data_IF_725576673701
#
_entry.id   IF_725576673701
#
_cell.length_a   1.000
_cell.length_b   1.000
_cell.length_c   1.000
_cell.angle_alpha   90.00
_cell.angle_beta   90.00
_cell.angle_gamma   90.00
#
_symmetry.space_group_name_H-M   'P 1'
#
loop_
_entity.id
_entity.type
_entity.pdbx_description
1 polymer ?
#
# COMPACT_ATOMS: atom_id res chain seq x y z
N UNK A 1 -33.44 -21.18 51.20
CA UNK A 1 -32.86 -19.86 50.57
C UNK A 1 -31.89 -19.71 49.99
N UNK A 2 -31.40 -19.66 48.94
CA UNK A 2 -29.86 -19.82 48.33
C UNK A 2 -30.31 -18.50 47.13
N UNK A 3 -29.28 -17.70 47.22
CA UNK A 3 -29.17 -16.67 46.60
C UNK A 3 -28.29 -17.01 45.03
N UNK A 4 -29.09 -16.61 44.13
CA UNK A 4 -29.09 -17.30 42.67
C UNK A 4 -27.60 -16.11 42.27
N UNK A 5 -26.58 -16.99 41.98
CA UNK A 5 -25.50 -16.29 41.51
C UNK A 5 -25.71 -15.32 40.42
N UNK A 6 -25.61 -14.08 40.18
CA UNK A 6 -25.26 -13.50 38.59
C UNK A 6 -24.16 -13.80 37.93
N UNK A 7 -24.49 -14.29 36.76
CA UNK A 7 -23.67 -14.58 35.44
C UNK A 7 -23.12 -13.41 35.24
N UNK A 8 -21.59 -13.06 35.21
CA UNK A 8 -20.37 -12.58 35.22
C UNK A 8 -21.06 -12.38 33.79
N UNK A 9 -20.77 -11.07 33.51
CA UNK A 9 -21.38 -10.44 32.37
C UNK A 9 -20.73 -9.96 31.09
N UNK A 10 -19.89 -11.37 30.46
CA UNK A 10 -19.23 -10.67 28.83
C UNK A 10 -19.68 -9.49 28.96
N UNK A 11 -18.37 -9.15 28.33
CA UNK A 11 -18.10 -7.83 27.95
C UNK A 11 -18.17 -7.67 26.50
N UNK A 12 -19.69 -7.85 25.99
CA UNK A 12 -19.86 -8.35 24.51
C UNK A 12 -19.00 -6.58 24.00
N UNK A 13 -17.85 -6.93 23.00
CA UNK A 13 -17.34 -5.99 22.40
C UNK A 13 -18.43 -6.01 21.22
N UNK A 14 -19.70 -4.68 20.96
CA UNK A 14 -20.36 -5.01 20.15
C UNK A 14 -19.29 -3.70 18.44
N UNK A 15 -18.90 -4.56 17.28
CA UNK A 15 -18.35 -4.22 16.50
C UNK A 15 -19.05 -3.89 15.42
N UNK A 16 -18.92 -2.81 14.51
CA UNK A 16 -19.66 -2.43 13.57
C UNK A 16 -19.25 -1.96 12.29
N UNK A 17 -19.53 -2.72 11.32
CA UNK A 17 -18.61 -2.18 10.11
C UNK A 17 -19.30 -1.10 9.38
N UNK A 18 -20.49 -0.68 9.67
CA UNK A 18 -21.43 0.45 9.44
C UNK A 18 -22.01 0.83 10.46
N UNK A 19 -22.60 2.48 10.22
CA UNK A 19 -23.15 2.91 10.88
C UNK A 19 -23.99 4.36 9.71
N UNK A 20 -25.26 4.35 10.45
CA UNK A 20 -26.26 5.06 9.79
C UNK A 20 -26.87 5.91 10.72
N UNK A 21 -27.13 7.39 9.83
CA UNK A 21 -27.78 8.37 11.22
C UNK A 21 -29.67 8.29 10.52
N UNK A 22 -30.35 8.44 11.22
CA UNK A 22 -31.53 8.24 10.78
C UNK A 22 -32.14 9.44 11.97
N UNK A 23 -32.64 11.03 11.24
CA UNK A 23 -33.09 11.89 12.16
C UNK A 23 -34.65 12.08 11.72
N UNK A 24 -35.35 12.30 12.84
CA UNK A 24 -36.65 12.96 12.98
C UNK A 24 -36.64 14.49 14.06
N UNK A 25 -38.10 15.05 13.98
CA UNK A 25 -38.17 16.05 14.94
C UNK A 25 -38.02 15.78 16.28
N UNK A 26 -38.14 14.61 16.12
CA UNK A 26 -38.34 14.10 18.41
C UNK A 26 -36.87 13.02 18.72
N UNK A 27 -36.21 12.56 17.40
CA UNK A 27 -35.77 11.48 17.95
C UNK A 27 -34.25 11.62 16.66
N UNK A 28 -33.15 10.96 17.43
CA UNK A 28 -31.41 10.97 16.52
C UNK A 28 -31.64 8.83 16.50
N UNK A 29 -31.57 8.40 15.68
CA UNK A 29 -31.15 7.05 15.26
C UNK A 29 -29.72 6.85 15.12
N UNK A 30 -29.11 6.28 15.59
CA UNK A 30 -27.39 5.70 15.17
C UNK A 30 -27.70 4.05 15.30
N UNK A 31 -27.65 3.97 14.11
CA UNK A 31 -27.90 2.45 13.85
C UNK A 31 -26.66 2.33 13.25
N UNK A 32 -26.51 0.18 13.58
CA UNK A 32 -25.07 0.04 13.67
C UNK A 32 -25.42 -1.56 13.25
N UNK A 33 -24.54 -1.25 12.01
CA UNK A 33 -24.72 -3.30 11.48
C UNK A 33 -23.45 -3.17 11.04
N UNK A 34 -23.64 -5.06 10.46
CA UNK A 34 -22.11 -6.06 10.44
C UNK A 34 -22.71 -6.19 8.46
N UNK A 35 -21.47 -6.26 7.68
CA UNK A 35 -21.96 -7.07 6.45
C UNK A 35 -22.16 -8.49 6.62
N UNK A 36 -23.30 -9.22 6.38
CA UNK A 36 -23.64 -10.37 6.65
C UNK A 36 -22.05 -10.97 5.25
N UNK A 37 -21.80 -12.28 5.95
CA UNK A 37 -20.73 -12.56 4.45
C UNK A 37 -21.68 -13.91 3.91
N UNK A 38 -22.27 -13.38 3.14
CA UNK A 38 -23.03 -13.96 2.27
C UNK A 38 -22.62 -13.88 0.33
N UNK A 39 -21.98 -15.29 -0.18
CA UNK A 39 -21.79 -15.09 -0.97
C UNK A 39 -22.69 -15.03 -2.16
N UNK A 40 -23.24 -13.87 -2.82
CA UNK A 40 -23.26 -14.41 -4.17
C UNK A 40 -23.00 -12.93 -5.37
N UNK A 41 -22.99 -12.97 -6.16
CA UNK A 41 -22.28 -11.96 -7.54
C UNK A 41 -23.12 -11.18 -8.34
N UNK A 42 -24.28 -11.32 -7.56
CA UNK A 42 -25.59 -10.66 -8.20
C UNK A 42 -26.55 -9.86 -7.11
N UNK A 43 -26.16 -9.79 -6.36
CA UNK A 43 -27.19 -9.24 -4.86
C UNK A 43 -27.01 -8.21 -3.82
N UNK A 44 -27.27 -6.91 -3.96
CA UNK A 44 -26.75 -6.38 -2.95
C UNK A 44 -27.17 -6.93 -1.19
N UNK A 45 -25.78 -7.53 -1.11
CA UNK A 45 -25.55 -7.97 0.07
C UNK A 45 -26.79 -7.63 1.22
N UNK A 46 -27.01 -8.45 2.26
CA UNK A 46 -27.89 -7.67 2.87
C UNK A 46 -27.41 -6.91 4.15
N UNK A 47 -27.80 -5.74 4.38
CA UNK A 47 -27.28 -5.08 6.23
C UNK A 47 -27.56 -5.38 6.77
N UNK A 48 -27.12 -6.14 7.84
CA UNK A 48 -27.55 -6.79 9.27
C UNK A 48 -27.54 -5.64 10.23
N UNK A 49 -28.68 -4.85 10.66
CA UNK A 49 -28.27 -3.75 11.42
C UNK A 49 -28.90 -4.24 13.00
N UNK A 50 -27.89 -4.61 13.44
CA UNK A 50 -27.83 -5.62 15.53
C UNK A 50 -27.97 -4.71 16.25
N UNK A 51 -27.83 -2.83 15.77
CA UNK A 51 -28.13 -2.67 17.52
C UNK A 51 -28.69 -1.05 17.34
N UNK A 52 -28.96 -0.52 17.95
CA UNK A 52 -29.29 0.97 17.50
C UNK A 52 -29.42 1.60 18.54
N UNK A 53 -29.26 2.71 19.25
CA UNK A 53 -29.01 3.82 19.83
C UNK A 53 -30.38 5.16 19.41
N UNK A 54 -30.83 5.42 19.99
CA UNK A 54 -32.21 6.38 19.92
C UNK A 54 -31.94 7.26 21.07
N UNK A 55 -31.78 8.48 20.66
CA UNK A 55 -31.18 10.08 21.81
C UNK A 55 -32.52 10.57 21.04
N UNK A 56 -32.84 11.44 22.01
CA UNK A 56 -33.13 13.32 21.48
C UNK A 56 -32.69 14.12 21.31
N UNK A 57 -33.09 14.80 20.51
CA UNK A 57 -31.82 16.19 20.23
C UNK A 57 -31.14 16.41 21.10
N UNK A 58 -31.73 16.91 22.20
CA UNK A 58 -30.79 17.66 23.72
C UNK A 58 -29.98 16.64 23.83
N UNK A 59 -29.68 15.27 23.73
CA UNK A 59 -29.08 13.91 24.10
C UNK A 59 -27.86 14.04 22.61
N UNK A 60 -28.81 14.01 21.70
CA UNK A 60 -27.43 13.77 20.22
C UNK A 60 -26.60 15.06 20.79
N UNK A 61 -26.92 16.07 20.73
CA UNK A 61 -26.29 17.24 21.07
C UNK A 61 -25.05 17.25 21.63
N UNK A 62 -25.34 16.96 22.93
CA UNK A 62 -24.33 16.48 23.67
C UNK A 62 -23.66 15.14 23.42
N UNK A 63 -23.85 14.04 22.89
CA UNK A 63 -23.25 13.12 22.55
C UNK A 63 -22.16 13.65 21.65
N UNK A 64 -22.81 14.33 20.15
CA UNK A 64 -21.94 15.11 19.31
C UNK A 64 -20.77 15.95 19.52
N UNK A 65 -20.96 16.59 20.93
CA UNK A 65 -20.21 17.80 21.25
C UNK A 65 -19.05 16.63 22.21
N UNK A 66 -19.15 15.75 22.66
CA UNK A 66 -18.31 14.70 23.27
C UNK A 66 -17.98 14.34 22.73
N UNK A 67 -17.80 13.84 21.56
CA UNK A 67 -17.10 12.97 19.74
C UNK A 67 -16.13 14.16 19.58
N UNK A 68 -17.05 15.30 19.29
CA UNK A 68 -16.23 16.52 19.05
C UNK A 68 -14.76 16.83 19.61
N UNK A 69 -14.99 16.70 21.40
CA UNK A 69 -13.80 16.57 21.56
C UNK A 69 -13.33 15.84 21.69
N UNK A 70 -13.25 14.52 21.87
CA UNK A 70 -12.63 13.20 21.70
C UNK A 70 -11.86 13.36 20.88
N UNK A 71 -12.39 13.50 19.41
CA UNK A 71 -11.64 14.12 17.86
C UNK A 71 -10.91 14.82 18.07
N UNK A 72 -10.88 16.08 18.95
CA UNK A 72 -10.25 17.20 18.60
C UNK A 72 -8.64 16.68 19.71
N UNK A 73 -9.05 16.32 20.51
CA UNK A 73 -8.06 15.68 21.82
C UNK A 73 -7.11 14.55 21.00
N UNK A 74 -7.66 14.04 20.13
CA UNK A 74 -7.15 12.67 19.35
C UNK A 74 -6.38 13.34 18.03
N UNK A 75 -6.82 14.21 17.69
CA UNK A 75 -6.35 15.48 16.39
C UNK A 75 -5.26 16.22 16.48
N UNK A 76 -4.90 16.29 17.92
CA UNK A 76 -4.31 17.44 18.59
C UNK A 76 -2.81 16.45 18.70
N UNK A 77 -3.26 15.21 19.18
CA UNK A 77 -1.86 13.97 19.62
C UNK A 77 -1.60 13.61 18.58
N UNK A 78 -2.18 12.84 17.43
CA UNK A 78 -2.15 12.22 16.62
C UNK A 78 -2.48 12.84 14.76
N UNK A 79 -2.82 14.16 14.60
CA UNK A 79 -3.18 14.49 13.95
C UNK A 79 -4.28 14.49 13.12
N UNK A 80 -4.84 14.95 12.14
CA UNK A 80 -6.16 15.00 11.46
C UNK A 80 -7.06 13.71 10.72
N UNK A 81 -8.11 13.59 11.55
CA UNK A 81 -8.42 12.35 11.02
C UNK A 81 -9.56 12.93 9.58
N UNK A 82 -9.20 12.07 8.25
CA UNK A 82 -10.06 12.22 7.17
C UNK A 82 -10.76 10.59 7.00
N UNK A 83 -11.77 10.84 6.49
CA UNK A 83 -12.74 9.55 5.69
C UNK A 83 -11.11 8.25 5.60
N UNK A 84 -10.05 8.93 4.84
CA UNK A 84 -9.26 7.92 4.53
C UNK A 84 -8.27 7.28 5.78
N UNK A 85 -8.10 8.37 6.69
CA UNK A 85 -6.89 8.62 7.61
C UNK A 85 -7.02 7.33 8.50
N UNK A 86 -8.50 6.34 8.52
CA UNK A 86 -8.83 5.47 9.61
C UNK A 86 -7.56 4.16 9.30
N UNK A 87 -7.46 4.18 8.00
CA UNK A 87 -6.25 2.63 8.01
C UNK A 87 -4.58 3.28 7.88
N UNK A 88 -4.82 4.86 7.24
CA UNK A 88 -3.38 5.54 7.03
C UNK A 88 -2.56 5.93 8.83
N UNK A 89 -3.61 5.70 9.44
CA UNK A 89 -3.38 6.34 11.03
C UNK A 89 -2.69 5.17 11.92
N UNK A 90 -3.55 4.25 11.51
CA UNK A 90 -3.04 2.94 12.87
C UNK A 90 -1.61 2.12 11.75
N UNK A 91 -1.66 2.42 10.36
CA UNK A 91 0.34 1.99 9.83
C UNK A 91 1.02 2.85 10.06
N UNK A 92 0.78 4.13 10.12
CA UNK A 92 1.68 5.36 10.38
C UNK A 92 2.04 4.76 12.24
N UNK A 93 1.22 4.96 12.67
CA UNK A 93 1.03 4.57 14.41
C UNK A 93 1.87 3.10 14.90
N UNK A 94 1.46 2.09 13.75
CA UNK A 94 1.82 0.55 13.67
C UNK A 94 3.29 0.74 13.37
N UNK A 95 4.46 1.90 12.99
CA UNK A 95 5.56 1.83 12.67
C UNK A 95 6.67 2.90 13.54
N UNK A 96 6.12 3.39 14.40
CA UNK A 96 6.69 4.27 15.43
C UNK A 96 6.91 3.86 16.64
N UNK A 97 6.67 2.64 17.13
CA UNK A 97 6.37 1.99 18.66
C UNK A 97 7.23 0.92 18.00
N UNK A 98 8.81 1.25 18.23
CA UNK A 98 9.85 0.19 18.35
C UNK A 98 10.56 -0.07 17.08
N UNK A 99 10.95 0.98 16.65
CA UNK A 99 12.04 1.44 15.66
C UNK A 99 13.28 2.74 16.37
N UNK A 100 14.36 2.56 15.94
CA UNK A 100 14.98 3.69 16.22
C UNK A 100 14.58 4.65 15.36
N UNK A 101 13.44 5.03 14.77
CA UNK A 101 13.36 6.03 13.87
C UNK A 101 13.45 7.77 15.16
N UNK A 102 14.40 8.13 13.88
CA UNK A 102 14.81 9.86 14.36
C UNK A 102 13.57 10.49 14.18
N UNK A 103 13.22 11.58 15.50
CA UNK A 103 12.22 12.86 14.83
C UNK A 103 12.39 13.34 13.70
N UNK A 104 13.76 13.62 12.86
CA UNK A 104 13.82 13.47 11.58
C UNK A 104 13.58 13.26 10.54
N UNK A 105 13.40 11.69 10.52
CA UNK A 105 12.84 11.12 9.68
C UNK A 105 11.37 10.59 9.89
N UNK A 106 10.40 11.05 10.76
CA UNK A 106 9.17 11.14 10.50
C UNK A 106 8.84 12.78 10.05
N UNK A 107 9.34 13.79 10.58
CA UNK A 107 9.46 14.80 10.27
C UNK A 107 9.50 14.82 8.52
N UNK A 108 10.68 14.48 8.08
CA UNK A 108 10.56 14.54 6.42
C UNK A 108 9.67 13.63 5.66
N UNK A 109 9.05 12.14 6.30
CA UNK A 109 7.97 11.44 6.03
C UNK A 109 6.47 12.12 5.96
N UNK A 110 6.26 12.66 6.95
CA UNK A 110 4.86 13.62 7.13
C UNK A 110 5.04 14.81 6.41
N UNK A 111 6.20 15.42 5.74
CA UNK A 111 6.39 16.82 5.32
C UNK A 111 6.24 15.96 3.78
N UNK A 112 6.39 14.74 3.13
CA UNK A 112 5.75 14.23 2.05
C UNK A 112 4.25 14.20 1.78
N UNK A 113 4.27 13.94 2.56
CA UNK A 113 2.54 13.64 2.84
C UNK A 113 1.91 14.45 2.84
N UNK A 114 2.19 15.55 3.54
CA UNK A 114 1.65 17.19 3.50
C UNK A 114 1.38 17.50 2.51
N UNK A 115 2.65 17.70 1.42
CA UNK A 115 3.03 17.70 0.11
C UNK A 115 2.15 17.61 -1.15
N UNK A 116 1.77 16.29 -0.95
CA UNK A 116 1.16 15.52 -1.79
C UNK A 116 -0.33 15.78 -1.69
N UNK A 117 -0.96 15.48 -0.26
CA UNK A 117 -2.47 15.93 0.34
C UNK A 117 -2.80 17.57 -0.08
N UNK A 118 -1.90 18.53 -0.15
CA UNK A 118 -2.30 19.86 -0.85
C UNK A 118 -2.31 19.67 -2.10
N UNK A 119 -1.92 18.76 -2.88
CA UNK A 119 -2.83 19.17 -4.33
C UNK A 119 -4.30 19.12 -4.68
N UNK A 120 -4.75 18.43 -3.22
CA UNK A 120 -6.10 18.09 -3.56
C UNK A 120 -6.61 17.87 -4.40
N UNK A 121 -6.35 16.71 -4.89
CA UNK A 121 -6.54 15.22 -5.33
C UNK A 121 -6.77 13.52 -4.84
N UNK A 122 -7.82 12.93 -5.26
CA UNK A 122 -7.98 11.64 -4.53
C UNK A 122 -6.90 10.52 -4.70
N UNK A 123 -5.98 10.36 -3.47
CA UNK A 123 -4.81 9.69 -3.77
C UNK A 123 -4.89 8.38 -3.68
N UNK A 124 -4.19 7.09 -4.33
CA UNK A 124 -3.98 5.64 -3.17
C UNK A 124 -2.62 5.77 -2.50
N UNK A 125 -2.85 5.40 -1.22
CA UNK A 125 -1.72 4.98 -0.13
C UNK A 125 -1.91 3.17 -0.26
N UNK A 126 -0.47 3.42 -0.56
CA UNK A 126 -0.03 1.89 -0.16
C UNK A 126 1.33 1.89 0.43
N UNK A 127 1.45 0.80 1.70
CA UNK A 127 2.63 1.35 2.35
C UNK A 127 2.95 -0.63 2.25
N UNK A 128 4.21 -0.35 2.35
CA UNK A 128 5.09 -1.90 2.60
C UNK A 128 6.16 -1.82 3.30
N UNK A 129 6.89 -2.46 3.81
CA UNK A 129 8.05 -4.01 4.83
C UNK A 129 8.73 -4.25 3.90
N UNK A 130 10.05 -4.15 3.85
CA UNK A 130 11.32 -4.15 3.00
C UNK A 130 11.56 -5.21 4.74
N UNK A 131 12.83 -6.71 3.98
CA UNK A 131 13.11 -7.62 4.80
C UNK A 131 14.65 -7.93 3.91
N UNK A 132 15.51 -7.43 4.60
CA UNK A 132 17.12 -7.98 4.11
C UNK A 132 17.06 -8.54 5.08
N UNK A 133 18.75 -9.25 5.36
CA UNK A 133 19.27 -9.94 6.52
C UNK A 133 19.60 -9.44 7.89
N UNK A 134 18.81 -9.79 8.97
CA UNK A 134 18.24 -8.86 10.29
C UNK A 134 17.75 -7.21 10.20
N UNK A 135 17.08 -7.07 8.92
CA UNK A 135 16.53 -5.40 9.02
C UNK A 135 15.34 -5.67 8.55
N UNK A 136 13.93 -5.45 9.02
CA UNK A 136 12.93 -4.88 9.00
C UNK A 136 12.77 -3.43 8.95
N UNK A 137 12.48 -2.98 7.38
CA UNK A 137 11.99 -1.54 7.31
C UNK A 137 10.58 -1.56 6.91
N UNK A 138 9.67 -0.95 8.16
CA UNK A 138 8.38 -1.01 8.41
C UNK A 138 8.16 0.38 8.00
N UNK A 139 8.72 1.46 7.92
CA UNK A 139 8.06 2.99 7.83
C UNK A 139 8.38 2.83 5.88
N UNK A 140 7.60 2.59 5.12
CA UNK A 140 7.82 2.51 3.72
C UNK A 140 6.36 2.91 3.35
N UNK A 141 6.20 4.36 2.59
CA UNK A 141 4.94 4.45 1.89
C UNK A 141 5.22 5.09 0.14
N UNK A 142 4.43 4.69 -0.43
CA UNK A 142 4.09 4.87 -1.95
C UNK A 142 2.39 6.18 -1.99
N UNK A 143 2.50 6.98 -2.21
CA UNK A 143 1.12 8.03 -2.39
C UNK A 143 1.23 8.06 -3.75
N UNK A 144 -0.46 7.86 -4.71
CA UNK A 144 0.48 7.60 -6.19
C UNK A 144 -1.31 8.67 -6.71
N UNK A 145 -1.59 9.37 -7.36
CA UNK A 145 -2.79 9.76 -8.15
C UNK A 145 -2.36 10.06 -9.24
N UNK A 146 -3.52 9.87 -10.15
CA UNK A 146 -3.48 9.84 -11.63
C UNK A 146 -3.69 11.47 -12.44
N UNK A 147 -2.47 11.87 -12.68
CA UNK A 147 -2.14 13.46 -13.28
C UNK A 147 -2.95 13.89 -14.15
N UNK A 148 -3.83 13.30 -14.77
CA UNK A 148 -5.17 14.02 -15.70
C UNK A 148 -6.40 14.46 -14.55
N UNK A 149 -6.02 14.33 -13.23
CA UNK A 149 -7.28 14.60 -12.26
C UNK A 149 -6.53 15.88 -11.65
N UNK A 150 -5.51 16.30 -12.03
CA UNK A 150 -4.54 17.63 -11.86
C UNK A 150 -5.47 18.67 -13.06
N UNK A 151 -5.84 19.61 -13.09
CA UNK A 151 -6.17 20.53 -14.27
C UNK A 151 -4.36 21.13 -14.52
N UNK A 152 -4.10 21.34 -15.71
CA UNK A 152 -3.15 21.47 -16.62
C UNK A 152 -2.67 23.01 -16.24
N UNK A 153 -2.77 23.98 -15.42
CA UNK A 153 -2.64 25.15 -14.79
C UNK A 153 -2.06 24.94 -13.76
N UNK A 154 -2.52 23.79 -12.83
CA UNK A 154 -1.73 23.47 -11.42
C UNK A 154 -0.98 22.51 -11.81
N UNK A 155 -0.72 21.84 -12.87
CA UNK A 155 0.85 20.91 -12.70
C UNK A 155 1.96 21.25 -12.59
N UNK A 156 2.15 22.16 -12.24
CA UNK A 156 3.11 22.97 -11.75
C UNK A 156 3.45 22.42 -10.35
N UNK A 157 2.55 22.59 -9.88
CA UNK A 157 2.29 22.15 -8.17
C UNK A 157 2.85 20.46 -7.77
N UNK A 158 2.71 19.94 -9.10
CA UNK A 158 3.37 18.21 -8.77
C UNK A 158 5.11 18.95 -8.79
N UNK A 159 5.70 19.64 -9.75
CA UNK A 159 7.39 19.88 -9.84
C UNK A 159 7.43 20.43 -8.66
N UNK A 160 6.66 21.72 -8.32
CA UNK A 160 6.67 21.89 -6.72
C UNK A 160 7.03 21.05 -5.43
N UNK A 161 6.24 19.86 -5.38
CA UNK A 161 6.31 18.87 -4.56
C UNK A 161 8.12 18.14 -4.92
N UNK A 162 8.43 17.64 -6.12
CA UNK A 162 9.98 17.60 -6.23
C UNK A 162 10.78 18.51 -6.09
N UNK A 163 10.74 19.50 -6.02
CA UNK A 163 11.75 20.75 -5.56
C UNK A 163 11.99 20.75 -4.34
N UNK A 164 10.60 20.86 -3.81
CA UNK A 164 10.23 20.74 -1.49
C UNK A 164 10.86 19.90 -1.19
N UNK A 165 10.65 18.46 -1.60
CA UNK A 165 11.72 17.49 -1.27
C UNK A 165 12.88 17.24 -1.66
N UNK A 166 13.77 18.24 -1.80
CA UNK A 166 14.99 18.31 -2.88
C UNK A 166 15.56 17.30 -3.45
N UNK A 167 14.53 17.09 -4.49
CA UNK A 167 15.16 16.16 -5.93
C UNK A 167 16.26 16.86 -6.74
N UNK A 168 17.52 16.03 -7.16
CA UNK A 168 18.44 17.23 -7.58
C UNK A 168 18.04 17.47 -8.96
N UNK A 169 18.51 18.52 -9.27
CA UNK A 169 18.22 19.58 -10.56
C UNK A 169 18.13 18.57 -12.33
N UNK A 170 19.12 17.62 -12.05
CA UNK A 170 19.04 16.88 -12.98
C UNK A 170 17.84 15.98 -13.10
N UNK A 171 17.46 15.23 -12.30
CA UNK A 171 16.09 14.32 -11.95
C UNK A 171 14.69 15.51 -12.19
N UNK A 172 15.17 16.91 -12.04
CA UNK A 172 13.68 17.24 -11.93
C UNK A 172 13.51 17.99 -13.62
N UNK A 173 14.62 18.48 -14.07
CA UNK A 173 14.96 18.20 -15.28
C UNK A 173 13.79 16.93 -16.35
N UNK A 174 15.01 16.08 -15.98
CA UNK A 174 14.24 14.45 -16.85
C UNK A 174 12.40 14.13 -16.16
N UNK A 175 12.17 14.38 -14.91
CA UNK A 175 10.79 14.32 -14.59
C UNK A 175 9.86 15.09 -15.27
N UNK A 176 10.31 16.31 -15.33
CA UNK A 176 9.71 17.30 -16.28
C UNK A 176 8.83 17.37 -17.67
N UNK A 177 10.17 16.60 -18.05
CA UNK A 177 10.20 16.41 -19.63
C UNK A 177 9.38 15.38 -19.80
N UNK A 178 9.46 14.36 -18.84
CA UNK A 178 8.72 13.32 -18.75
C UNK A 178 6.96 12.98 -18.18
N UNK A 179 6.82 14.28 -16.99
CA UNK A 179 5.56 14.19 -16.46
C UNK A 179 4.44 14.11 -17.88
N UNK A 180 4.55 14.89 -18.80
CA UNK A 180 3.44 15.35 -19.95
C UNK A 180 3.14 13.99 -20.45
N UNK A 181 3.73 12.63 -20.59
CA UNK A 181 3.80 11.46 -21.00
C UNK A 181 3.29 10.08 -19.97
N UNK A 182 3.29 10.60 -18.77
CA UNK A 182 2.85 9.73 -17.77
C UNK A 182 1.23 9.63 -17.45
N UNK A 183 0.64 8.84 -16.62
CA UNK A 183 -0.68 8.52 -16.28
C UNK A 183 -0.65 8.65 -14.98
N UNK A 184 -0.03 8.32 -14.46
CA UNK A 184 0.10 8.23 -12.64
C UNK A 184 1.84 8.40 -12.18
N UNK A 185 1.12 9.92 -11.64
CA UNK A 185 2.33 10.07 -10.45
C UNK A 185 2.55 9.38 -9.59
N UNK A 186 3.66 8.52 -8.42
CA UNK A 186 3.18 7.95 -7.76
C UNK A 186 4.74 9.03 -6.65
N UNK A 187 4.44 9.03 -5.08
CA UNK A 187 5.83 9.83 -4.55
C UNK A 187 5.69 8.63 -3.42
N UNK A 188 7.09 8.64 -2.78
CA UNK A 188 7.24 7.49 -1.41
C UNK A 188 8.53 7.78 -0.87
N UNK A 189 8.77 7.56 0.22
CA UNK A 189 9.60 7.42 1.52
C UNK A 189 9.71 6.13 1.69
N UNK A 190 11.12 5.77 2.36
CA UNK A 190 11.45 4.70 3.06
C UNK A 190 12.74 5.06 4.10
N UNK A 191 12.13 4.81 5.16
CA UNK A 191 13.23 5.02 5.89
C UNK A 191 14.10 3.71 5.91
N UNK A 192 15.68 4.20 6.21
CA UNK A 192 16.46 3.40 6.78
C UNK A 192 16.91 3.75 7.47
N UNK A 193 17.82 2.49 8.11
CA UNK A 193 18.79 2.62 9.62
C UNK A 193 19.17 3.71 9.46
N UNK A 194 20.10 4.33 8.87
CA UNK A 194 21.14 5.35 8.60
C UNK A 194 20.56 6.37 7.16
N UNK A 195 20.03 5.79 6.08
CA UNK A 195 19.93 6.93 5.29
C UNK A 195 18.25 6.53 4.89
N UNK A 196 17.17 8.09 4.56
CA UNK A 196 16.41 7.71 4.57
C UNK A 196 16.19 8.06 2.81
N UNK A 197 14.87 7.53 1.80
CA UNK A 197 14.86 7.48 0.77
C UNK A 197 13.52 7.88 0.04
N UNK A 198 13.60 9.36 -0.51
CA UNK A 198 12.75 9.87 -0.94
C UNK A 198 12.55 9.55 -2.57
N UNK A 199 11.58 9.32 -2.92
CA UNK A 199 11.35 8.53 -4.35
C UNK A 199 10.33 9.76 -5.24
N UNK A 200 10.10 9.53 -6.54
CA UNK A 200 9.07 9.80 -7.61
C UNK A 200 8.94 9.06 -8.64
N UNK A 201 7.55 8.92 -8.96
CA UNK A 201 7.47 7.23 -10.28
C UNK A 201 6.69 8.22 -11.19
N UNK A 202 6.63 8.09 -12.08
CA UNK A 202 5.96 7.88 -13.43
C UNK A 202 5.85 6.82 -14.22
N UNK A 203 4.39 6.54 -14.44
CA UNK A 203 4.07 5.28 -14.85
C UNK A 203 3.12 5.97 -16.28
N UNK A 204 3.68 4.89 -17.25
CA UNK A 204 3.37 5.01 -18.55
C UNK A 204 2.03 3.70 -19.09
N UNK A 205 1.04 3.81 -18.13
CA UNK A 205 -0.13 2.43 -18.28
C UNK A 205 -0.07 2.79 -19.51
N UNK A 206 -0.34 4.10 -20.44
CA UNK A 206 -0.84 4.09 -21.35
C UNK A 206 -0.51 3.21 -22.66
N UNK A 207 0.62 2.89 -21.84
CA UNK A 207 1.39 1.83 -23.04
C UNK A 207 0.91 0.25 -23.11
N UNK A 208 -0.06 -0.07 -22.93
CA UNK A 208 -0.94 -1.49 -22.51
C UNK A 208 -1.34 -1.37 -23.75
N UNK A 209 -2.50 -0.37 -23.91
CA UNK A 209 -3.64 -0.27 -25.10
C UNK A 209 -2.68 -0.35 -26.55
N UNK A 210 -1.60 0.18 -26.23
CA UNK A 210 -0.76 0.04 -27.60
C UNK A 210 0.13 -1.28 -27.97
N UNK A 211 0.63 -1.64 -26.87
CA UNK A 211 1.33 -2.96 -27.21
C UNK A 211 0.69 -4.17 -27.57
N UNK A 212 -0.73 -3.99 -26.65
CA UNK A 212 -1.64 -4.89 -27.17
C UNK A 212 -2.50 -5.10 -28.72
N UNK A 213 -2.83 -3.86 -28.92
CA UNK A 213 -3.35 -2.90 -30.22
C UNK A 213 -2.21 -3.91 -31.05
N UNK A 214 -0.87 -3.82 -31.23
CA UNK A 214 0.01 -3.95 -32.33
C UNK A 214 0.48 -5.78 -32.03
N UNK A 215 0.44 -6.39 -30.80
CA UNK A 215 0.32 -7.67 -31.22
C UNK A 215 -0.33 -8.24 -29.78
N UNK A 216 -1.93 -8.65 -29.89
CA UNK A 216 -2.57 -9.40 -29.24
C UNK A 216 -2.33 -10.39 -28.24
N UNK A 217 -1.31 -11.25 -29.02
CA UNK A 217 -1.20 -12.60 -28.35
C UNK A 217 0.29 -12.63 -27.76
N UNK A 218 1.13 -12.22 -28.24
CA UNK A 218 2.22 -11.32 -27.73
C UNK A 218 2.88 -10.44 -27.38
N UNK A 219 2.07 -9.38 -26.59
CA UNK A 219 2.59 -7.56 -26.18
C UNK A 219 4.29 -7.69 -25.84
N UNK A 220 4.32 -6.62 -27.11
CA UNK A 220 5.97 -7.16 -26.34
C UNK A 220 6.25 -6.27 -25.25
N UNK A 221 7.44 -6.49 -24.29
CA UNK A 221 7.92 -5.70 -23.11
C UNK A 221 7.94 -4.13 -23.72
N UNK A 222 7.59 -3.61 -22.32
CA UNK A 222 7.48 -1.96 -22.09
C UNK A 222 7.87 -1.10 -20.86
N UNK A 223 8.22 -0.07 -21.22
CA UNK A 223 8.29 1.00 -19.67
C UNK A 223 7.62 1.23 -19.42
N UNK A 224 6.96 0.64 -18.08
CA UNK A 224 6.03 0.92 -17.19
C UNK A 224 6.06 2.26 -16.59
N UNK A 225 7.08 1.86 -15.78
CA UNK A 225 7.72 3.23 -14.85
C UNK A 225 9.03 3.67 -14.87
N UNK A 226 9.67 4.88 -14.52
CA UNK A 226 10.68 5.65 -14.21
C UNK A 226 10.56 6.30 -12.85
N UNK A 227 11.48 5.38 -11.97
CA UNK A 227 11.97 5.75 -10.75
C UNK A 227 12.96 6.44 -10.26
N UNK A 228 12.55 8.07 -10.13
CA UNK A 228 13.74 8.71 -9.17
C UNK A 228 13.63 8.31 -7.32
N UNK A 229 15.08 7.78 -7.13
CA UNK A 229 15.44 7.57 -5.93
C UNK A 229 16.61 8.42 -5.08
N UNK A 230 16.51 9.34 -4.12
CA UNK A 230 17.47 9.79 -3.68
C UNK A 230 17.92 10.08 -2.24
N UNK A 231 18.51 10.41 -1.41
CA UNK A 231 18.63 9.82 0.13
C UNK A 231 17.94 11.61 0.16
N UNK A 232 17.25 11.56 1.33
CA UNK A 232 16.34 12.97 2.26
C UNK A 232 17.23 13.77 2.80
N UNK A 233 18.74 13.59 2.74
CA UNK A 233 19.54 14.26 3.83
C UNK A 233 20.87 14.52 2.63
N UNK A 234 21.18 13.69 1.90
CA UNK A 234 22.06 13.97 0.31
C UNK A 234 21.47 13.70 -0.79
N UNK A 235 20.87 14.31 -1.48
CA UNK A 235 20.52 14.03 -2.78
C UNK A 235 21.33 14.13 -3.80
N UNK A 236 23.09 14.45 -3.60
CA UNK A 236 24.04 13.87 -4.25
C UNK A 236 23.88 12.34 -4.17
N UNK A 237 23.33 11.85 -3.48
CA UNK A 237 22.91 10.23 -3.93
C UNK A 237 21.68 9.89 -4.41
N UNK A 238 21.93 9.62 -5.77
CA UNK A 238 21.03 9.16 -6.12
C UNK A 238 20.44 8.64 -7.34
N UNK A 239 19.87 7.75 -7.95
CA UNK A 239 19.61 6.92 -8.83
C UNK A 239 18.30 6.90 -9.85
N UNK A 240 18.57 6.49 -11.24
CA UNK A 240 17.40 6.31 -12.02
C UNK A 240 16.67 4.93 -12.26
N UNK A 241 15.83 4.65 -11.98
CA UNK A 241 15.53 3.23 -11.80
C UNK A 241 14.32 3.30 -13.03
N UNK A 242 14.22 2.05 -13.90
CA UNK A 242 13.51 2.12 -14.70
C UNK A 242 12.74 0.37 -14.83
N UNK A 243 11.43 0.44 -14.89
CA UNK A 243 10.89 -1.05 -14.63
C UNK A 243 9.85 -1.14 -15.75
N UNK A 244 10.31 -2.46 -16.34
CA UNK A 244 9.93 -2.94 -17.85
C UNK A 244 8.89 -3.62 -17.16
N UNK A 245 7.56 -3.79 -17.66
CA UNK A 245 6.84 -4.98 -17.65
C UNK A 245 6.77 -5.57 -19.01
N UNK A 246 6.50 -7.05 -18.18
CA UNK A 246 6.38 -8.22 -19.22
C UNK A 246 4.69 -8.81 -19.13
N UNK A 247 3.82 -8.14 -20.07
CA UNK A 247 2.25 -8.24 -19.99
C UNK A 247 2.16 -10.17 -20.33
N UNK A 248 2.84 -10.68 -21.64
CA UNK A 248 2.68 -11.81 -21.97
C UNK A 248 3.32 -12.92 -21.42
N UNK A 249 3.55 -12.54 -20.16
CA UNK A 249 4.43 -13.91 -19.70
C UNK A 249 3.59 -14.45 -18.25
N UNK A 250 3.89 -15.85 -18.48
CA UNK A 250 3.14 -16.82 -18.18
C UNK A 250 3.57 -17.12 -16.50
N UNK A 251 2.54 -17.55 -15.86
CA UNK A 251 2.98 -18.08 -14.47
C UNK A 251 4.87 -18.90 -14.10
N UNK A 252 4.66 -19.78 -15.13
CA UNK A 252 5.57 -20.92 -15.75
C UNK A 252 6.78 -19.90 -15.87
N UNK A 253 7.00 -18.99 -16.88
CA UNK A 253 7.72 -17.90 -17.32
C UNK A 253 8.21 -17.29 -16.44
N UNK A 254 7.32 -16.23 -15.32
CA UNK A 254 7.42 -15.56 -13.86
C UNK A 254 8.63 -16.16 -13.37
N UNK A 255 8.16 -17.39 -12.66
CA UNK A 255 8.98 -18.52 -12.01
C UNK A 255 9.80 -18.73 -12.07
N UNK A 256 10.44 -19.00 -13.63
CA UNK A 256 11.54 -19.24 -14.22
C UNK A 256 12.45 -17.89 -13.86
N UNK A 257 11.55 -16.74 -14.24
CA UNK A 257 12.57 -15.74 -14.43
C UNK A 257 12.78 -15.60 -12.64
N UNK A 258 12.73 -15.82 -11.74
CA UNK A 258 12.46 -15.58 -10.38
C UNK A 258 13.45 -16.52 -9.66
N UNK A 259 13.32 -17.70 -10.36
CA UNK A 259 14.70 -18.68 -10.38
C UNK A 259 16.23 -17.95 -10.32
N UNK A 260 16.02 -17.63 -11.84
CA UNK A 260 17.13 -16.72 -12.30
C UNK A 260 17.87 -15.86 -11.01
N UNK A 261 17.18 -14.69 -10.42
CA UNK A 261 17.18 -13.83 -9.28
C UNK A 261 18.38 -14.53 -8.14
N UNK A 262 18.09 -15.80 -8.13
CA UNK A 262 18.11 -15.96 -6.39
C UNK A 262 19.39 -17.08 -6.87
N UNK A 263 19.20 -18.06 -7.75
CA UNK A 263 20.10 -19.45 -8.10
C UNK A 263 21.54 -18.83 -7.86
N UNK A 264 22.08 -18.15 -8.36
CA UNK A 264 23.33 -17.56 -7.75
C UNK A 264 24.04 -17.83 -6.81
N UNK A 265 23.16 -17.79 -5.43
CA UNK A 265 23.44 -17.22 -4.14
C UNK A 265 23.00 -18.24 -2.70
N UNK A 266 23.26 -19.70 -3.51
CA UNK A 266 23.05 -20.89 -2.79
C UNK A 266 22.18 -21.03 -2.17
N UNK A 267 20.99 -20.15 -1.43
CA UNK A 267 19.68 -20.44 -0.68
C UNK A 267 18.70 -19.88 -1.47
N UNK A 268 17.90 -21.12 -1.89
CA UNK A 268 16.46 -20.85 -2.95
C UNK A 268 15.40 -19.89 -1.75
N UNK A 269 15.42 -19.94 -0.56
CA UNK A 269 14.49 -19.55 0.46
C UNK A 269 13.46 -18.53 -0.22
N UNK A 270 14.23 -16.97 -0.92
CA UNK A 270 13.23 -16.24 -1.27
C UNK A 270 12.36 -16.17 -2.67
N UNK A 271 13.00 -17.25 -3.44
CA UNK A 271 12.28 -18.17 -4.46
C UNK A 271 10.78 -18.94 -3.89
N UNK A 272 11.46 -19.62 -3.06
CA UNK A 272 10.11 -20.67 -2.37
C UNK A 272 8.92 -19.72 -1.95
N UNK A 273 9.24 -18.66 -0.94
CA UNK A 273 8.60 -17.92 -0.53
C UNK A 273 7.63 -17.66 -1.72
N UNK A 274 8.81 -16.49 -2.68
CA UNK A 274 7.84 -15.78 -3.87
C UNK A 274 6.81 -16.89 -4.66
N UNK A 275 7.22 -18.19 -4.75
CA UNK A 275 6.25 -18.95 -5.91
C UNK A 275 5.16 -19.65 -4.77
N UNK A 276 5.45 -19.62 -3.71
CA UNK A 276 4.24 -19.96 -2.73
C UNK A 276 3.48 -19.27 -2.43
N UNK A 277 3.82 -17.55 -2.42
CA UNK A 277 2.58 -16.25 -2.39
C UNK A 277 1.83 -16.57 -4.38
N UNK A 278 2.53 -16.94 -4.89
CA UNK A 278 1.95 -16.43 -6.53
C UNK A 278 1.14 -17.62 -6.49
N UNK A 279 0.92 -18.97 -5.53
CA UNK A 279 0.50 -20.35 -6.20
C UNK A 279 -0.93 -20.09 -5.21
N UNK A 280 -0.65 -19.39 -3.77
CA UNK A 280 -2.03 -18.61 -3.33
C UNK A 280 -2.64 -17.83 -3.91
N UNK A 281 -2.11 -16.90 -5.05
CA UNK A 281 -2.57 -15.84 -5.65
C UNK A 281 -3.15 -16.60 -6.88
N UNK A 282 -2.98 -17.87 -7.75
CA UNK A 282 -2.85 -18.46 -8.75
C UNK A 282 -4.18 -19.07 -8.48
N UNK A 283 -4.91 -19.35 -7.00
CA UNK A 283 -6.08 -20.25 -6.93
C UNK A 283 -7.26 -19.24 -7.02
N UNK A 284 -7.09 -17.60 -6.82
CA UNK A 284 -8.30 -16.89 -6.78
C UNK A 284 -8.18 -15.51 -8.12
N UNK A 285 -6.84 -15.68 -8.99
CA UNK A 285 -7.00 -15.06 -10.59
C UNK A 285 -6.33 -15.72 -11.47
N UNK A 286 -6.67 -15.48 -12.43
CA UNK A 286 -6.31 -16.23 -13.89
C UNK A 286 -5.50 -15.49 -14.52
N UNK A 287 -3.97 -16.72 -15.06
CA UNK A 287 -2.93 -16.43 -15.37
C UNK A 287 -2.57 -14.83 -15.92
N UNK A 288 -3.46 -14.19 -16.72
CA UNK A 288 -3.11 -13.03 -17.25
C UNK A 288 -3.78 -12.02 -16.19
N UNK A 289 -3.89 -12.25 -14.83
CA UNK A 289 -4.14 -10.95 -14.00
C UNK A 289 -2.37 -10.81 -13.07
N UNK A 290 -1.37 -11.11 -13.21
CA UNK A 290 -0.49 -11.03 -12.44
C UNK A 290 0.34 -9.67 -13.47
N UNK A 291 0.63 -8.91 -12.89
CA UNK A 291 1.59 -8.21 -13.60
C UNK A 291 3.38 -8.00 -13.33
N UNK A 292 3.78 -8.43 -13.77
CA UNK A 292 4.83 -8.85 -13.79
C UNK A 292 6.20 -8.02 -14.39
N UNK A 293 6.63 -6.94 -13.27
CA UNK A 293 8.35 -5.75 -13.82
C UNK A 293 9.67 -6.69 -13.47
N UNK A 294 10.29 -6.50 -13.91
CA UNK A 294 11.58 -5.94 -13.95
C UNK A 294 12.00 -4.38 -13.43
N UNK A 295 13.27 -4.02 -12.46
CA UNK A 295 13.20 -3.01 -12.33
C UNK A 295 15.33 -3.39 -12.46
N UNK A 296 15.55 -2.43 -13.27
CA UNK A 296 16.98 -1.99 -13.67
C UNK A 296 17.44 -0.52 -12.95
N UNK A 297 18.54 -0.61 -12.32
CA UNK A 297 19.19 0.79 -12.31
C UNK A 297 20.31 1.52 -13.48
N UNK A 298 20.41 2.38 -13.39
CA UNK A 298 21.91 3.02 -14.24
C UNK A 298 22.90 2.51 -13.79
N UNK A 299 24.19 2.60 -14.47
CA UNK A 299 25.09 1.57 -13.62
C UNK A 299 25.16 0.83 -12.35
N UNK A 300 24.56 0.68 -12.40
CA UNK A 300 23.96 -0.52 -11.19
C UNK A 300 23.59 -1.93 -11.07
N UNK A 301 24.84 -3.11 -10.55
CA UNK A 301 23.99 -4.30 -10.85
C UNK A 301 23.38 -4.73 -9.96
N UNK A 302 22.25 -3.94 -9.61
CA UNK A 302 20.83 -4.19 -8.95
C UNK A 302 19.88 -4.65 -10.15
N UNK A 303 19.35 -5.96 -9.64
CA UNK A 303 17.87 -6.86 -10.26
C UNK A 303 17.38 -7.07 -9.68
N UNK A 304 15.97 -6.63 -9.76
CA UNK A 304 14.66 -7.03 -8.72
C UNK A 304 13.20 -7.05 -9.80
N UNK A 305 12.90 -7.78 -9.04
CA UNK A 305 11.26 -8.00 -10.04
C UNK A 305 10.12 -7.17 -9.08
N UNK A 306 9.42 -6.92 -9.26
CA UNK A 306 7.98 -6.68 -8.73
C UNK A 306 6.78 -7.54 -9.55
N UNK A 307 5.45 -8.04 -8.51
CA UNK A 307 4.57 -8.73 -9.03
C UNK A 307 3.21 -8.35 -8.43
N UNK A 308 2.78 -7.27 -9.21
CA UNK A 308 1.42 -7.12 -8.94
C UNK A 308 0.48 -8.33 -8.59
N UNK A 309 -0.29 -8.17 -7.54
CA UNK A 309 -1.43 -9.42 -6.93
C UNK A 309 -2.80 -8.38 -6.16
N UNK A 310 -2.79 -7.28 -6.44
CA UNK A 310 -4.01 -6.79 -5.75
C UNK A 310 -5.43 -7.22 -6.11
N UNK A 311 -5.36 -8.08 -7.38
CA UNK A 311 -6.24 -8.52 -8.62
C UNK A 311 -7.15 -9.86 -7.12
N UNK A 312 -5.66 -10.59 -6.52
CA UNK A 312 -6.41 -11.89 -5.95
C UNK A 312 -7.34 -11.86 -4.92
N UNK A 313 -6.92 -10.39 -4.29
CA UNK A 313 -7.48 -10.24 -2.85
C UNK A 313 -7.35 -10.51 -1.46
N UNK A 314 -6.12 -10.84 -1.54
CA UNK A 314 -5.30 -11.68 -0.66
C UNK A 314 -5.22 -10.85 0.91
N UNK A 315 -5.35 -10.74 2.29
CA UNK A 315 -5.51 -10.38 2.88
C UNK A 315 -3.97 -11.11 3.30
N UNK A 316 -2.98 -9.67 4.19
CA UNK A 316 -1.29 -10.30 4.17
C UNK A 316 -1.68 -11.90 5.66
N UNK A 317 -2.69 -11.78 6.61
CA UNK A 317 -3.20 -13.37 7.47
C UNK A 317 -3.34 -14.03 6.56
N UNK A 318 -3.69 -13.90 5.21
CA UNK A 318 -3.91 -15.69 4.43
C UNK A 318 -1.73 -15.88 3.90
N UNK A 319 -1.21 -15.07 4.04
CA UNK A 319 0.16 -15.46 3.96
C UNK A 319 1.27 -15.45 5.22
N UNK A 320 0.49 -15.53 6.22
CA UNK A 320 1.16 -15.94 7.48
C UNK A 320 2.53 -16.74 7.56
N UNK A 321 2.31 -18.07 6.89
CA UNK A 321 3.78 -19.28 7.35
C UNK A 321 4.29 -18.54 6.10
N UNK A 322 4.29 -17.89 5.00
CA UNK A 322 5.17 -17.53 4.48
C UNK A 322 5.82 -16.47 4.61
N UNK A 323 5.34 -15.56 5.12
CA UNK A 323 6.11 -14.14 5.93
C UNK A 323 6.49 -14.95 7.09
N UNK A 324 5.95 -15.71 8.00
CA UNK A 324 6.94 -16.04 8.97
C UNK A 324 8.37 -17.20 8.48
N UNK A 325 8.31 -17.76 7.31
CA UNK A 325 9.20 -18.26 6.86
C UNK A 325 9.93 -17.16 6.36
N UNK A 326 9.63 -16.59 5.45
CA UNK A 326 10.62 -15.05 5.33
C UNK A 326 11.26 -14.23 6.47
N UNK A 327 10.88 -14.49 7.52
CA UNK A 327 11.68 -13.86 8.45
C UNK A 327 12.47 -14.67 9.21
N UNK A 328 12.19 -15.85 9.58
CA UNK A 328 13.30 -16.58 9.81
C UNK A 328 14.77 -16.60 9.03
N UNK A 329 14.46 -17.00 7.68
CA UNK A 329 15.37 -17.12 6.36
C UNK A 329 16.69 -15.30 6.47
N UNK A 330 15.33 -14.06 6.60
CA UNK A 330 16.02 -13.11 7.33
C UNK A 330 16.83 -12.89 8.53
N UNK A 331 16.45 -13.79 9.47
CA UNK A 331 17.14 -13.67 10.84
C UNK A 331 16.40 -12.47 11.54
N UNK A 332 14.98 -12.21 11.15
CA UNK A 332 14.37 -11.22 12.08
C UNK A 332 13.38 -11.85 13.21
N UNK A 333 13.62 -10.79 14.45
CA UNK A 333 12.85 -10.97 15.32
C UNK A 333 11.89 -11.23 15.26
N UNK A 334 11.52 -12.57 15.60
CA UNK A 334 9.59 -13.05 15.77
C UNK A 334 9.07 -11.97 16.59
N UNK A 335 9.32 -11.51 17.66
CA UNK A 335 8.51 -10.24 18.65
C UNK A 335 8.34 -8.97 17.62
N UNK A 336 9.35 -8.58 17.08
CA UNK A 336 9.85 -7.81 16.16
C UNK A 336 8.74 -7.70 14.81
N UNK A 337 8.70 -8.87 14.34
CA UNK A 337 7.47 -9.22 13.46
C UNK A 337 6.53 -8.96 13.77
N UNK A 338 5.74 -9.72 14.60
CA UNK A 338 4.55 -9.79 15.23
C UNK A 338 3.77 -8.70 15.73
N UNK A 339 4.70 -7.67 16.18
CA UNK A 339 4.08 -6.56 17.04
C UNK A 339 3.74 -5.49 15.93
N UNK A 340 4.33 -5.48 14.65
CA UNK A 340 4.02 -4.91 13.44
C UNK A 340 3.22 -5.93 12.87
N UNK A 341 3.16 -6.71 12.62
CA UNK A 341 2.17 -7.68 11.66
C UNK A 341 0.88 -7.69 12.59
N UNK A 342 0.92 -7.85 13.56
CA UNK A 342 -0.83 -7.55 14.25
C UNK A 342 -1.90 -7.04 13.69
N UNK A 343 -1.15 -5.74 13.48
CA UNK A 343 -1.24 -4.10 13.75
C UNK A 343 -1.34 -4.14 11.86
N UNK A 344 -1.25 -4.82 11.41
CA UNK A 344 -1.53 -5.02 9.25
C UNK A 344 -2.06 -6.34 8.44
N UNK A 345 -1.95 -7.21 9.23
CA UNK A 345 -2.58 -8.57 9.03
C UNK A 345 -3.74 -8.59 8.11
N UNK A 346 -4.37 -7.41 8.78
CA UNK A 346 -5.87 -7.51 7.79
C UNK A 346 -6.24 -6.93 6.70
N UNK A 347 -5.17 -5.96 6.38
CA UNK A 347 -4.87 -5.02 5.07
C UNK A 347 -4.72 -6.06 3.87
N UNK A 348 -5.06 -5.78 3.02
CA UNK A 348 -4.73 -6.11 1.43
C UNK A 348 -3.62 -6.54 0.86
N UNK A 349 -2.86 -7.26 0.74
CA UNK A 349 -2.08 -8.05 0.04
C UNK A 349 -1.57 -7.24 -1.33
N UNK A 350 -0.73 -6.55 -1.75
CA UNK A 350 -0.71 -5.45 -3.41
C UNK A 350 0.14 -5.98 -3.52
N UNK A 351 1.61 -6.42 -3.86
CA UNK A 351 2.51 -6.76 -4.58
C UNK A 351 3.90 -7.48 -3.83
N UNK A 352 4.53 -8.15 -4.64
CA UNK A 352 5.86 -8.50 -3.69
C UNK A 352 6.93 -8.24 -4.60
N UNK A 353 7.63 -7.63 -4.28
CA UNK A 353 9.11 -7.49 -4.43
C UNK A 353 9.97 -8.63 -4.34
N UNK A 354 10.90 -8.44 -4.88
CA UNK A 354 12.43 -8.90 -4.57
C UNK A 354 13.76 -8.76 -5.41
N UNK A 355 14.88 -9.08 -5.24
CA UNK A 355 15.91 -9.55 -6.33
C UNK A 355 17.25 -8.86 -5.22
N UNK A 356 18.18 -8.79 -6.02
CA UNK A 356 19.96 -8.55 -5.29
C UNK A 356 19.91 -6.53 -5.25
N UNK A 357 20.31 -6.97 -4.15
CA UNK A 357 20.80 -5.36 -3.84
C UNK A 357 22.16 -4.39 -4.37
N UNK A 358 22.09 -3.75 -3.92
CA UNK A 358 23.62 -2.96 -4.75
C UNK A 358 24.99 -4.08 -3.81
N UNK A 359 24.57 -4.09 -2.78
CA UNK A 359 25.88 -4.73 -1.97
C UNK A 359 25.35 -6.38 -2.00
N UNK A 360 24.69 -6.68 -3.24
CA UNK A 360 24.68 -8.58 -3.09
C UNK A 360 24.17 -9.05 -2.59
N UNK A 361 22.96 -8.31 -1.86
CA UNK A 361 21.82 -9.16 -0.63
C UNK A 361 21.00 -9.19 -1.52
N UNK A 362 20.37 -10.45 -1.07
CA UNK A 362 18.82 -10.57 -1.41
C UNK A 362 17.74 -10.14 -0.10
N UNK A 363 16.70 -9.62 -1.06
CA UNK A 363 15.78 -8.67 -0.28
C UNK A 363 14.39 -9.29 -0.62
N UNK A 364 13.65 -9.25 0.08
CA UNK A 364 12.26 -9.00 -0.05
C UNK A 364 10.97 -8.16 0.48
N UNK A 365 10.09 -7.30 -0.41
CA UNK A 365 9.28 -6.42 0.04
C UNK A 365 7.72 -6.58 -0.50
N UNK A 366 7.00 -6.52 0.44
CA UNK A 366 5.39 -6.50 0.62
C UNK A 366 4.75 -5.64 0.82
N UNK A 367 4.40 -5.57 -0.36
CA UNK A 367 3.03 -3.93 -0.42
C UNK A 367 1.69 -4.29 0.30
N UNK A 368 0.66 -3.14 0.81
CA UNK A 368 -0.40 -3.50 1.04
C UNK A 368 -1.08 -2.34 1.88
N UNK A 369 -2.30 -2.04 1.30
CA UNK A 369 -3.07 -1.29 1.67
C UNK A 369 -3.68 -0.28 0.89
N UNK A 370 -3.72 -0.53 -0.39
CA UNK A 370 -4.37 0.21 -1.10
C UNK A 370 -5.95 -0.82 -1.23
N UNK A 371 -6.90 0.19 -1.45
CA UNK A 371 -8.11 -0.65 -1.36
C UNK A 371 -8.43 -0.52 -2.89
N UNK A 372 -8.49 -1.92 -3.98
CA UNK A 372 -8.27 -2.58 -5.10
C UNK A 372 -8.11 -1.39 -6.27
N UNK A 373 -7.01 -1.32 -6.67
CA UNK A 373 -7.48 -0.61 -7.87
C UNK A 373 -8.49 -0.66 -9.26
N UNK A 374 -8.73 0.23 -9.41
CA UNK A 374 -9.79 -0.09 -10.26
C UNK A 374 -9.48 -0.50 -11.71
N UNK A 375 -8.83 -1.34 -11.68
CA UNK A 375 -8.70 -1.86 -13.29
C UNK A 375 -10.72 -2.68 -13.78
N UNK A 376 -11.53 -1.81 -14.02
CA UNK A 376 -12.47 -2.09 -14.54
C UNK A 376 -11.62 -3.17 -15.98
N UNK A 377 -12.16 -4.10 -16.11
CA UNK A 377 -12.06 -4.89 -17.44
C UNK A 377 -12.84 -4.30 -18.56
N UNK A 378 -12.42 -3.24 -19.11
CA UNK A 378 -13.18 -3.21 -20.05
C UNK A 378 -12.99 -4.22 -21.34
N UNK A 379 -13.52 -5.37 -21.09
CA UNK A 379 -14.23 -6.13 -22.13
C UNK A 379 -15.61 -6.36 -22.35
N UNK A 380 -15.60 -5.25 -23.48
CA UNK A 380 -17.02 -5.03 -24.16
C UNK A 380 -16.56 -6.52 -25.39
N UNK A 381 -17.44 -7.40 -24.91
CA UNK A 381 -17.52 -8.55 -25.68
C UNK A 381 -18.31 -8.28 -26.82
N UNK A 382 -17.35 -8.23 -28.24
CA UNK A 382 -18.45 -8.71 -29.51
C UNK A 382 -17.88 -9.46 -29.62
#
# INVERSE_FOLDING_TARGET
MMPQKDPIGLKRSLHADIVNVAVTREEIRLIFGNKSSGYSAKEVSPVQFNDQVILSPFSAKRVAALLDRSIREYEAEYGFLTEESTGAAVARLASSEGSHSTATSEEKANHLFQLVQSLDVHCGLENSFKVLNHILLKNRFLIGFEKDKIPMNRREKIVNICKSIDMPGDFVGMFCDKLSEANIVLFGYEEGEKDSVYKAYLEFGGGFEKVIRENPKNPSPFLIHLGFKWDAYDNSRHALARYTVYPSFSVETILERLFGFYDAHRNRTPFEIAKGIMELASQRIGPDEFLYLEAAEENNPRRSFDINMYRANLKLQELHPLLLKMCRYYSISPEEFHNFYDRVKSFIFGHLSGGIDREGRDFLTVYFGVRGSTRQPTFSRH
#
